data_IF_592036181322
#
_entry.id   IF_592036181322
#
_cell.length_a   1.000
_cell.length_b   1.000
_cell.length_c   1.000
_cell.angle_alpha   90.00
_cell.angle_beta   90.00
_cell.angle_gamma   90.00
#
_symmetry.space_group_name_H-M   'P 1'
#
loop_
_entity.id
_entity.type
_entity.pdbx_description
1 polymer ?
#
# COMPACT_ATOMS: atom_id res chain seq x y z
N UNK A 1 26.49 -4.27 1.47
CA UNK A 1 26.83 -5.50 2.23
C UNK A 1 25.88 -5.62 3.78
N UNK A 2 26.47 -4.62 4.81
CA UNK A 2 25.57 -4.86 5.83
C UNK A 2 24.29 -4.72 5.99
N UNK A 3 24.14 -3.63 5.55
CA UNK A 3 22.84 -2.92 5.39
C UNK A 3 21.59 -3.86 4.92
N UNK A 4 22.00 -4.87 4.21
CA UNK A 4 21.01 -5.47 3.23
C UNK A 4 21.00 -6.67 4.51
N UNK A 5 21.86 -7.99 4.97
CA UNK A 5 21.69 -8.62 6.04
C UNK A 5 20.93 -8.06 7.25
N UNK A 6 21.12 -6.20 7.76
CA UNK A 6 20.27 -6.02 8.78
C UNK A 6 18.66 -6.10 8.36
N UNK A 7 18.73 -5.62 7.54
CA UNK A 7 17.30 -5.81 6.74
C UNK A 7 16.44 -6.87 6.51
N UNK A 8 17.66 -8.21 5.77
CA UNK A 8 16.98 -9.52 5.81
C UNK A 8 16.79 -10.25 7.35
N UNK A 9 17.53 -9.64 7.78
CA UNK A 9 17.17 -10.28 9.78
C UNK A 9 15.94 -9.62 10.40
N UNK A 10 15.53 -8.49 9.93
CA UNK A 10 14.65 -7.41 10.28
C UNK A 10 13.32 -8.53 9.85
N UNK A 11 13.40 -8.83 8.49
CA UNK A 11 12.34 -9.42 7.87
C UNK A 11 12.20 -10.61 8.58
N UNK A 12 13.44 -11.77 8.52
CA UNK A 12 13.41 -13.16 9.28
C UNK A 12 12.46 -13.03 10.65
N UNK A 13 12.83 -11.94 11.25
CA UNK A 13 12.32 -11.70 12.79
C UNK A 13 11.07 -11.28 12.90
N UNK A 14 10.36 -10.59 11.34
CA UNK A 14 9.05 -9.85 11.38
C UNK A 14 7.98 -11.17 11.13
N UNK A 15 8.74 -11.92 10.39
CA UNK A 15 8.16 -13.36 9.56
C UNK A 15 7.97 -14.14 10.83
N UNK A 16 9.18 -14.58 12.25
CA UNK A 16 8.84 -15.41 13.34
C UNK A 16 7.47 -14.91 13.68
N UNK A 17 7.77 -13.52 14.33
CA UNK A 17 6.58 -12.59 15.02
C UNK A 17 5.04 -13.49 14.25
N UNK A 18 4.84 -13.22 12.97
CA UNK A 18 3.66 -13.79 12.42
C UNK A 18 3.32 -15.24 12.85
N UNK A 19 4.70 -15.97 12.74
CA UNK A 19 4.19 -17.59 12.77
C UNK A 19 4.04 -17.70 13.99
N UNK A 20 4.64 -16.66 14.93
CA UNK A 20 4.06 -17.10 16.85
C UNK A 20 2.64 -17.34 17.28
N UNK A 21 2.08 -16.33 16.26
CA UNK A 21 0.68 -16.41 16.75
C UNK A 21 -0.30 -16.74 15.44
N UNK A 22 0.28 -17.67 15.21
CA UNK A 22 -1.14 -18.43 13.90
C UNK A 22 -2.55 -17.90 13.98
N UNK A 23 -3.10 -17.95 14.98
CA UNK A 23 -4.38 -17.74 14.54
C UNK A 23 -5.05 -16.16 14.64
N UNK A 24 -4.16 -15.62 15.14
CA UNK A 24 -4.33 -13.70 15.04
C UNK A 24 -3.67 -13.45 13.70
N UNK A 25 -2.33 -13.93 12.93
CA UNK A 25 -2.39 -14.09 11.27
C UNK A 25 -3.52 -14.67 11.16
N UNK A 26 -4.25 -15.41 10.69
CA UNK A 26 -5.50 -16.30 9.67
C UNK A 26 -6.53 -14.79 10.15
N UNK A 27 -6.82 -14.93 11.31
CA UNK A 27 -8.28 -13.93 11.56
C UNK A 27 -7.82 -12.08 10.61
N UNK A 28 -6.55 -11.88 10.70
CA UNK A 28 -6.30 -10.37 10.14
C UNK A 28 -5.98 -10.38 8.36
N UNK A 29 -5.73 -11.96 7.84
CA UNK A 29 -5.20 -12.28 6.62
C UNK A 29 -6.77 -12.63 6.26
N UNK A 30 -7.22 -13.54 6.81
CA UNK A 30 -9.31 -13.55 6.34
C UNK A 30 -10.38 -12.14 6.14
N UNK A 31 -9.50 -11.39 7.22
CA UNK A 31 -10.34 -10.12 7.06
C UNK A 31 -9.86 -9.34 5.85
N UNK A 32 -8.63 -9.16 5.61
CA UNK A 32 -8.06 -8.70 4.82
C UNK A 32 -8.34 -8.98 3.42
N UNK A 33 -9.14 -10.81 2.93
CA UNK A 33 -9.19 -10.99 1.99
C UNK A 33 -10.73 -10.77 1.69
N UNK A 34 -11.54 -10.74 2.80
CA UNK A 34 -13.05 -10.19 2.77
C UNK A 34 -13.18 -9.35 2.71
N UNK A 35 -12.57 -7.99 3.12
CA UNK A 35 -12.19 -6.52 2.32
C UNK A 35 -12.07 -6.27 0.90
N UNK A 36 -11.25 -7.23 0.40
CA UNK A 36 -10.60 -7.07 -0.90
C UNK A 36 -11.76 -7.89 -1.91
N UNK A 37 -12.24 -8.98 -1.32
CA UNK A 37 -12.97 -9.88 -1.95
C UNK A 37 -14.64 -8.76 -2.48
N UNK A 38 -15.22 -8.35 -0.95
CA UNK A 38 -16.26 -7.25 -0.60
C UNK A 38 -16.17 -6.36 -1.92
N UNK A 39 -15.15 -6.05 -2.54
CA UNK A 39 -14.72 -4.68 -3.06
C UNK A 39 -15.21 -5.16 -4.13
N UNK A 40 -14.68 -6.18 -4.96
CA UNK A 40 -14.63 -6.73 -6.44
C UNK A 40 -15.91 -7.25 -6.62
N UNK A 41 -16.57 -7.88 -5.55
CA UNK A 41 -17.91 -8.39 -5.69
C UNK A 41 -18.95 -7.05 -6.00
N UNK A 42 -18.45 -5.99 -5.20
CA UNK A 42 -19.17 -5.18 -5.10
C UNK A 42 -19.51 -4.60 -6.71
N UNK A 43 -17.77 -4.03 -7.26
CA UNK A 43 -17.43 -3.57 -8.46
C UNK A 43 -18.48 -4.93 -9.72
N UNK A 44 -18.13 -5.88 -9.47
CA UNK A 44 -19.27 -6.71 -10.42
C UNK A 44 -20.40 -6.66 -10.66
N UNK A 45 -21.06 -6.39 -9.05
CA UNK A 45 -22.57 -6.29 -9.39
C UNK A 45 -22.68 -4.79 -9.42
N UNK A 46 -22.11 -3.83 -9.32
CA UNK A 46 -22.36 -2.42 -10.08
C UNK A 46 -22.91 -2.45 -11.54
N UNK A 47 -21.30 -3.08 -12.19
CA UNK A 47 -21.84 -3.12 -13.96
C UNK A 47 -22.92 -4.81 -14.36
N UNK A 48 -23.45 -5.01 -13.55
CA UNK A 48 -24.48 -5.80 -13.90
C UNK A 48 -25.65 -5.51 -14.40
N UNK A 49 -26.40 -5.14 -15.72
CA UNK A 49 -27.07 -4.38 -16.07
C UNK A 49 -26.66 -3.24 -16.83
N UNK A 50 -25.37 -3.13 -16.91
CA UNK A 50 -24.87 -1.47 -17.33
C UNK A 50 -23.79 -1.72 -17.85
N UNK A 51 -23.31 -1.24 -19.11
CA UNK A 51 -22.26 -1.35 -19.91
C UNK A 51 -21.36 -0.39 -19.61
N UNK A 52 -21.46 0.72 -18.80
CA UNK A 52 -20.32 1.37 -18.65
C UNK A 52 -20.59 2.58 -17.12
N UNK A 53 -19.92 2.83 -16.10
CA UNK A 53 -19.95 3.53 -15.32
C UNK A 53 -19.25 4.88 -15.52
N UNK A 54 -19.41 6.43 -15.64
CA UNK A 54 -19.15 7.13 -15.99
C UNK A 54 -17.72 7.26 -16.93
N UNK A 55 -17.94 6.51 -17.82
CA UNK A 55 -17.31 6.19 -19.40
C UNK A 55 -16.31 4.74 -19.36
N UNK A 56 -16.38 4.25 -17.92
CA UNK A 56 -15.22 3.48 -17.67
C UNK A 56 -16.12 1.54 -17.92
N UNK A 57 -15.27 1.07 -18.53
CA UNK A 57 -15.81 -0.20 -18.74
C UNK A 57 -15.72 -1.31 -17.30
N UNK A 58 -16.56 -2.22 -17.68
CA UNK A 58 -16.55 -3.26 -16.28
C UNK A 58 -14.85 -3.63 -16.11
N UNK A 59 -14.32 -4.05 -16.97
CA UNK A 59 -12.52 -4.41 -16.99
C UNK A 59 -11.89 -3.59 -16.76
N UNK A 60 -12.35 -2.21 -17.38
CA UNK A 60 -11.48 -1.18 -16.94
C UNK A 60 -11.49 -0.55 -14.93
N UNK A 61 -12.41 -0.95 -14.92
CA UNK A 61 -12.47 -0.63 -13.19
C UNK A 61 -12.13 -1.60 -12.22
N UNK A 62 -12.10 -3.42 -12.79
CA UNK A 62 -11.85 -3.43 -12.26
C UNK A 62 -10.07 -4.22 -12.13
N UNK A 63 -10.19 -3.76 -13.39
CA UNK A 63 -8.14 -3.48 -13.35
C UNK A 63 -7.88 -2.29 -12.38
N UNK A 64 -8.37 -1.19 -12.51
CA UNK A 64 -8.13 0.06 -11.52
C UNK A 64 -8.00 -0.17 -9.94
N UNK A 65 -9.21 -1.05 -9.76
CA UNK A 65 -8.88 -1.58 -8.53
C UNK A 65 -8.05 -2.51 -8.18
N UNK A 66 -7.75 -3.41 -9.08
CA UNK A 66 -6.49 -4.43 -8.77
C UNK A 66 -5.50 -3.57 -8.54
N UNK A 67 -5.04 -2.86 -9.77
CA UNK A 67 -3.90 -1.77 -9.48
C UNK A 67 -3.84 -1.02 -8.13
N UNK A 68 -4.66 -0.59 -8.20
CA UNK A 68 -4.87 0.36 -6.29
C UNK A 68 -4.27 -0.75 -5.55
N UNK A 69 -5.04 -1.66 -5.46
CA UNK A 69 -4.40 -2.74 -4.08
C UNK A 69 -3.10 -3.26 -4.58
N UNK A 70 -2.51 -3.53 -5.80
CA UNK A 70 -1.16 -3.77 -5.87
C UNK A 70 -0.23 -2.58 -5.08
N UNK A 71 -0.72 -1.42 -5.52
CA UNK A 71 0.29 -0.15 -5.27
C UNK A 71 0.30 -0.26 -3.41
N UNK A 72 -0.81 -0.44 -2.86
CA UNK A 72 -1.70 -0.36 -1.80
C UNK A 72 -0.94 -1.02 -0.40
N UNK A 73 -1.44 -2.56 -1.27
CA UNK A 73 -0.37 -3.82 -0.59
C UNK A 73 0.96 -3.54 -0.46
N UNK A 74 1.52 -3.34 -1.10
CA UNK A 74 3.07 -3.57 -1.40
C UNK A 74 3.47 -2.33 -0.49
N UNK A 75 2.76 -0.77 -0.57
CA UNK A 75 3.29 -0.04 -0.08
C UNK A 75 3.55 -0.80 1.78
N UNK A 76 2.25 -0.85 2.30
CA UNK A 76 1.79 -1.50 3.52
C UNK A 76 2.56 -2.18 3.81
N UNK A 77 3.13 -3.52 2.98
CA UNK A 77 4.34 -4.55 3.34
C UNK A 77 5.50 -4.03 3.48
N UNK A 78 5.84 -2.98 2.97
CA UNK A 78 7.30 -2.43 2.71
C UNK A 78 7.31 -1.45 4.02
N UNK A 79 6.38 -0.69 4.52
CA UNK A 79 6.77 0.43 5.22
C UNK A 79 5.67 0.18 6.10
N UNK A 80 5.76 -0.73 6.87
CA UNK A 80 4.73 -0.92 7.79
C UNK A 80 5.41 -0.48 9.25
N UNK A 81 6.29 -0.43 9.27
CA UNK A 81 7.50 -0.37 10.26
C UNK A 81 6.73 1.56 11.06
N UNK A 82 6.57 2.01 9.49
CA UNK A 82 5.97 3.72 9.95
C UNK A 82 4.93 3.85 10.76
N UNK A 83 3.88 2.73 11.05
CA UNK A 83 2.53 2.64 11.28
C UNK A 83 2.96 2.48 13.12
N UNK A 84 4.23 1.45 13.18
CA UNK A 84 4.61 1.28 14.59
C UNK A 84 5.52 1.96 15.59
N UNK A 85 6.04 2.99 14.61
CA UNK A 85 7.16 4.35 14.88
C UNK A 85 6.76 5.04 16.13
N UNK A 86 5.56 5.28 16.17
CA UNK A 86 5.02 6.54 18.04
C UNK A 86 5.39 5.72 19.11
N UNK A 87 5.17 4.71 19.41
CA UNK A 87 5.78 3.68 20.31
C UNK A 87 7.07 3.93 20.86
N UNK A 88 7.68 3.93 19.53
CA UNK A 88 9.40 3.54 19.77
C UNK A 88 9.91 5.42 20.23
N UNK A 89 9.13 6.33 19.35
CA UNK A 89 9.50 7.86 19.98
C UNK A 89 9.27 7.65 21.80
N UNK A 90 7.84 7.50 22.03
CA UNK A 90 7.30 7.88 23.20
C UNK A 90 7.76 6.87 24.48
N UNK A 91 8.42 6.22 24.30
CA UNK A 91 9.11 5.26 25.02
C UNK A 91 11.14 5.93 25.35
N UNK A 92 11.01 6.64 24.37
CA UNK A 92 12.38 6.94 24.29
C UNK A 92 13.30 5.65 23.03
N UNK A 93 12.99 4.67 22.96
CA UNK A 93 13.54 3.48 22.37
C UNK A 93 14.25 4.10 21.10
N UNK A 94 13.60 5.13 20.17
CA UNK A 94 14.25 5.73 19.08
C UNK A 94 15.67 6.07 19.97
N UNK A 95 15.90 6.80 20.76
CA UNK A 95 17.63 7.14 21.13
C UNK A 95 18.28 6.06 20.59
N UNK A 96 17.85 4.77 21.47
CA UNK A 96 18.87 3.49 20.84
C UNK A 96 18.79 3.07 19.44
N UNK A 97 18.04 3.94 18.55
CA UNK A 97 18.16 3.63 17.21
C UNK A 97 19.40 4.39 16.75
N UNK A 98 19.28 5.35 17.30
CA UNK A 98 19.87 6.96 16.37
C UNK A 98 21.76 6.53 16.85
N UNK A 99 21.78 5.60 18.17
CA UNK A 99 23.05 5.35 18.52
C UNK A 99 23.91 4.34 17.65
N UNK A 100 22.59 3.51 16.87
CA UNK A 100 23.69 2.57 16.27
C UNK A 100 24.50 2.77 14.73
N UNK A 101 24.82 2.25 14.62
CA UNK A 101 26.07 2.02 12.90
C UNK A 101 24.91 1.81 11.67
N UNK A 102 23.59 2.05 11.48
CA UNK A 102 22.66 1.81 10.87
C UNK A 102 21.93 3.13 10.67
N UNK A 103 21.59 4.05 9.65
CA UNK A 103 20.47 4.23 8.80
C UNK A 103 19.26 4.52 9.92
N UNK A 104 18.64 5.22 10.74
CA UNK A 104 17.35 5.34 11.34
C UNK A 104 16.56 5.63 10.34
N UNK A 105 16.48 6.40 9.51
CA UNK A 105 15.55 6.22 8.38
C UNK A 105 15.17 4.79 7.49
N UNK A 106 16.08 4.32 7.18
CA UNK A 106 16.03 3.12 6.63
C UNK A 106 15.33 1.99 7.85
N UNK A 107 15.60 2.01 8.77
CA UNK A 107 15.36 0.95 10.28
C UNK A 107 13.62 1.55 10.08
N UNK A 108 13.49 2.72 10.20
CA UNK A 108 11.78 3.33 10.43
C UNK A 108 11.14 2.80 9.23
N UNK A 109 11.74 2.56 7.91
CA UNK A 109 10.84 2.97 6.98
C UNK A 109 10.83 0.90 7.02
N UNK A 110 12.36 0.16 6.43
CA UNK A 110 12.16 -1.44 6.30
C UNK A 110 11.95 -2.02 7.71
N UNK A 111 12.02 -1.28 8.98
CA UNK A 111 12.93 -2.12 10.09
C UNK A 111 11.86 -3.49 10.39
N UNK A 112 10.14 -3.63 10.12
CA UNK A 112 9.67 -5.16 9.98
C UNK A 112 8.70 -4.46 9.01
N UNK A 113 8.61 -5.62 7.68
CA UNK A 113 7.59 -5.69 6.83
C UNK A 113 6.28 -6.92 7.11
N UNK A 114 5.35 -6.11 6.82
CA UNK A 114 4.04 -6.77 6.87
C UNK A 114 3.63 -8.33 6.37
N UNK A 115 4.47 -9.36 6.69
CA UNK A 115 4.23 -10.57 5.83
C UNK A 115 2.20 -11.21 6.26
N UNK A 116 1.90 -10.36 6.76
CA UNK A 116 0.08 -11.22 6.64
C UNK A 116 -0.01 -10.31 5.08
N UNK A 117 0.46 -8.77 4.76
CA UNK A 117 0.26 -8.13 3.28
C UNK A 117 1.10 -9.02 2.24
N UNK A 118 1.72 -9.81 2.55
CA UNK A 118 2.55 -10.92 1.53
C UNK A 118 1.69 -11.64 0.81
N UNK A 119 1.05 -12.41 1.96
CA UNK A 119 -0.41 -13.66 1.33
C UNK A 119 -0.98 -12.50 0.49
N UNK A 120 -1.73 -11.11 0.94
CA UNK A 120 -2.77 -11.01 0.24
C UNK A 120 -2.00 -10.63 -1.14
N UNK A 121 -0.95 -9.79 -1.40
CA UNK A 121 -0.03 -9.27 -2.02
C UNK A 121 -0.10 -10.32 -3.78
N UNK A 122 0.34 -12.14 -2.95
CA UNK A 122 0.18 -13.22 -4.08
C UNK A 122 -1.12 -12.81 -4.47
N UNK A 123 -2.24 -12.99 -3.76
CA UNK A 123 -3.75 -13.21 -4.42
C UNK A 123 -4.45 -11.96 -5.40
N UNK A 124 -3.22 -11.21 -4.72
CA UNK A 124 -3.98 -9.65 -5.50
C UNK A 124 -2.71 -9.66 -7.00
N UNK A 125 -1.77 -9.91 -7.11
CA UNK A 125 -0.99 -10.60 -8.04
C UNK A 125 -1.64 -11.19 -8.92
N UNK A 126 -2.04 -12.45 -8.86
CA UNK A 126 -2.51 -13.88 -9.09
C UNK A 126 -3.81 -12.95 -10.11
N UNK A 127 -4.64 -12.41 -9.13
CA UNK A 127 -5.82 -11.53 -9.80
C UNK A 127 -5.43 -10.93 -10.72
N UNK A 128 -4.73 -9.99 -10.60
CA UNK A 128 -4.21 -9.17 -11.60
C UNK A 128 -3.81 -9.35 -13.05
N UNK A 129 -2.95 -10.50 -12.68
CA UNK A 129 -2.06 -11.50 -14.13
C UNK A 129 -3.58 -12.08 -14.64
N UNK A 130 -4.73 -12.50 -13.94
CA UNK A 130 -5.74 -13.00 -14.97
C UNK A 130 -6.71 -12.51 -15.51
N UNK A 131 -6.98 -11.15 -15.03
CA UNK A 131 -7.69 -9.86 -15.05
C UNK A 131 -6.72 -9.40 -16.70
N UNK A 132 -5.31 -9.30 -16.26
CA UNK A 132 -4.93 -8.71 -17.78
C UNK A 132 -4.47 -9.28 -19.02
N UNK A 133 -4.73 -10.75 -18.48
CA UNK A 133 -4.83 -12.11 -19.69
C UNK A 133 -5.93 -12.13 -20.11
N UNK A 134 -6.70 -11.85 -19.76
CA UNK A 134 -8.76 -12.45 -19.78
C UNK A 134 -9.03 -11.46 -21.14
N UNK A 135 -8.84 -10.07 -20.63
CA UNK A 135 -9.69 -9.14 -20.73
C UNK A 135 -8.88 -8.27 -21.78
N UNK A 136 -7.42 -7.94 -21.21
CA UNK A 136 -6.71 -6.07 -22.10
C UNK A 136 -6.02 -7.12 -22.55
N UNK A 137 -4.85 -8.09 -22.93
CA UNK A 137 -3.88 -8.78 -23.20
C UNK A 137 -2.88 -7.69 -23.87
N UNK A 138 -2.10 -7.21 -22.70
CA UNK A 138 -1.04 -6.33 -22.85
C UNK A 138 0.23 -6.58 -24.10
N UNK A 139 0.55 -5.87 -24.21
CA UNK A 139 1.75 -6.28 -24.92
C UNK A 139 2.70 -5.71 -24.03
N UNK A 140 3.91 -6.35 -25.09
CA UNK A 140 5.38 -6.17 -24.01
C UNK A 140 5.92 -4.82 -23.33
N UNK A 141 5.86 -3.58 -24.47
CA UNK A 141 5.75 -1.95 -24.27
C UNK A 141 4.67 -1.90 -23.15
N UNK A 142 3.63 -2.36 -22.95
CA UNK A 142 2.75 -2.19 -21.90
C UNK A 142 2.84 -3.01 -20.49
N UNK A 143 3.15 -3.85 -20.60
CA UNK A 143 3.87 -4.59 -19.20
C UNK A 143 5.01 -3.72 -18.98
N UNK A 144 5.97 -3.31 -19.43
CA UNK A 144 7.35 -2.26 -19.00
C UNK A 144 6.95 -1.19 -18.53
N UNK A 145 6.04 -0.45 -19.50
CA UNK A 145 5.53 1.15 -18.67
C UNK A 145 4.70 0.74 -17.64
N UNK A 146 3.70 0.17 -17.77
CA UNK A 146 2.84 -0.74 -16.10
C UNK A 146 3.96 -0.31 -15.11
N UNK A 147 4.92 -1.59 -15.39
CA UNK A 147 6.09 -1.97 -14.27
C UNK A 147 6.69 -0.76 -13.60
N UNK A 148 7.05 0.55 -14.69
CA UNK A 148 7.61 1.50 -14.94
C UNK A 148 6.87 2.61 -13.70
N UNK A 149 5.39 2.39 -13.53
CA UNK A 149 4.60 3.27 -13.19
C UNK A 149 4.63 2.99 -11.86
N UNK A 150 3.93 1.38 -11.87
CA UNK A 150 3.97 0.68 -10.48
C UNK A 150 5.41 1.31 -9.20
N UNK A 151 6.62 1.61 -10.02
CA UNK A 151 7.39 1.92 -9.22
C UNK A 151 7.56 3.17 -8.91
N UNK A 152 7.35 4.27 -9.86
CA UNK A 152 7.41 5.16 -9.61
C UNK A 152 6.13 5.58 -8.28
N UNK A 153 5.08 5.04 -8.11
CA UNK A 153 4.19 5.15 -7.88
C UNK A 153 4.49 4.68 -6.36
N UNK A 154 5.50 3.73 -5.98
CA UNK A 154 6.08 3.16 -4.52
C UNK A 154 6.88 4.25 -4.28
N UNK A 155 7.89 5.01 -5.15
CA UNK A 155 8.82 6.14 -4.96
C UNK A 155 7.96 7.30 -4.55
N UNK A 156 6.82 7.70 -4.58
CA UNK A 156 5.36 8.74 -4.25
C UNK A 156 5.51 8.09 -2.87
N UNK A 157 4.89 6.74 -2.75
CA UNK A 157 4.02 6.46 -1.13
C UNK A 157 5.60 6.34 -0.50
N UNK A 158 6.90 6.32 -0.76
CA UNK A 158 7.89 6.02 0.37
C UNK A 158 8.32 7.86 0.61
N UNK A 159 8.26 8.66 -0.35
CA UNK A 159 8.19 10.39 0.15
C UNK A 159 7.45 10.47 0.82
N UNK A 160 6.06 9.88 0.88
CA UNK A 160 4.68 10.51 1.91
C UNK A 160 5.38 9.45 3.14
N UNK A 161 5.99 8.31 3.42
CA UNK A 161 6.06 7.64 4.71
C UNK A 161 7.16 8.41 5.31
N UNK A 162 8.29 9.19 4.28
CA UNK A 162 9.36 9.75 4.83
C UNK A 162 9.04 10.80 5.57
N UNK A 163 8.37 11.88 4.45
CA UNK A 163 7.28 12.90 5.24
C UNK A 163 6.72 12.57 6.95
N UNK A 164 5.42 12.14 7.12
CA UNK A 164 4.78 11.58 7.91
C UNK A 164 5.77 11.13 8.99
N UNK A 165 6.89 10.43 9.05
CA UNK A 165 8.18 10.18 10.11
C UNK A 165 8.81 11.49 10.49
N UNK A 166 9.14 12.44 9.42
CA UNK A 166 9.42 13.94 9.37
C UNK A 166 8.87 14.33 10.57
N UNK A 167 7.30 14.34 9.67
CA UNK A 167 6.55 15.66 10.95
C UNK A 167 5.85 14.50 12.26
N UNK A 168 6.34 13.07 12.21
CA UNK A 168 5.93 12.27 13.72
C UNK A 168 6.89 12.58 14.71
N UNK A 169 8.19 12.77 14.11
CA UNK A 169 9.50 13.05 15.14
C UNK A 169 9.10 14.65 15.51
N UNK A 170 8.68 15.10 15.19
CA UNK A 170 8.38 17.20 15.44
C UNK A 170 7.59 17.13 16.63
N UNK A 171 6.09 16.29 16.30
CA UNK A 171 4.95 16.69 16.85
C UNK A 171 4.46 15.31 17.69
N UNK A 172 5.58 14.34 18.09
CA UNK A 172 5.44 13.06 18.69
C UNK A 172 3.97 12.27 18.54
N UNK A 173 3.71 12.29 17.59
CA UNK A 173 2.17 12.01 17.21
C UNK A 173 2.36 11.87 15.58
N UNK A 174 2.38 9.98 15.27
CA UNK A 174 2.39 10.20 13.73
C UNK A 174 1.08 9.14 13.44
N UNK A 175 -0.07 8.90 14.48
CA UNK A 175 -0.86 8.17 13.90
C UNK A 175 -2.14 8.93 13.18
N UNK A 176 -2.24 10.35 13.37
CA UNK A 176 -3.39 10.98 12.91
C UNK A 176 -2.98 11.32 11.32
N UNK A 177 -1.87 11.67 10.53
CA UNK A 177 -1.35 11.58 9.79
C UNK A 177 -1.09 10.33 8.77
N UNK A 178 -1.07 8.93 9.58
CA UNK A 178 -1.32 7.80 8.83
C UNK A 178 -2.43 7.63 8.69
N UNK A 179 -3.57 7.66 9.51
CA UNK A 179 -4.78 7.65 9.32
C UNK A 179 -5.48 8.57 8.02
N UNK A 180 -4.98 9.61 8.10
CA UNK A 180 -5.15 10.60 6.90
C UNK A 180 -5.16 10.21 5.63
N UNK A 181 -4.11 9.83 5.80
CA UNK A 181 -2.77 9.23 4.53
C UNK A 181 -3.71 8.41 3.90
N UNK A 182 -4.13 6.87 4.72
CA UNK A 182 -4.81 5.66 4.28
C UNK A 182 -6.43 6.05 4.01
N UNK A 183 -6.70 7.11 4.42
CA UNK A 183 -8.13 7.41 4.30
C UNK A 183 -7.99 8.53 3.20
N UNK A 184 -7.13 8.87 2.66
CA UNK A 184 -6.85 10.14 1.57
C UNK A 184 -6.31 8.71 0.48
N UNK A 185 -5.53 7.30 0.44
CA UNK A 185 -5.69 6.53 -0.61
C UNK A 185 -6.67 5.76 -1.20
N UNK A 186 -7.72 5.60 0.46
CA UNK A 186 -8.72 4.66 -0.21
C UNK A 186 -9.85 5.29 -1.12
N UNK A 187 -9.86 6.68 -1.38
CA UNK A 187 -10.17 7.29 -2.17
C UNK A 187 -10.16 6.89 -3.38
N UNK A 188 -8.92 6.37 -3.71
CA UNK A 188 -8.35 6.10 -5.37
C UNK A 188 -8.50 4.39 -5.57
N UNK A 189 -9.50 4.43 -5.07
CA UNK A 189 -10.04 2.60 -4.78
C UNK A 189 -11.23 3.05 -6.57
N UNK A 190 -11.49 3.88 -6.99
CA UNK A 190 -12.29 4.67 -8.24
C UNK A 190 -11.06 5.48 -8.59
N UNK A 191 -11.61 5.78 -9.96
CA UNK A 191 -10.82 7.34 -10.57
C UNK A 191 -11.11 7.93 -10.16
N UNK A 192 -9.96 9.06 -10.56
CA UNK A 192 -10.16 10.35 -9.70
C UNK A 192 -10.98 11.05 -10.28
N UNK A 193 -10.62 10.97 -11.65
CA UNK A 193 -11.79 11.70 -12.62
C UNK A 193 -13.62 11.22 -12.10
N UNK A 194 -13.77 10.37 -11.60
CA UNK A 194 -14.72 10.27 -11.26
C UNK A 194 -15.79 11.24 -10.05
N UNK A 195 -14.63 12.11 -9.47
CA UNK A 195 -15.12 12.78 -8.56
C UNK A 195 -14.97 14.29 -9.30
N UNK A 196 -16.02 15.29 -9.08
CA UNK A 196 -16.86 16.52 -9.18
C UNK A 196 -15.24 17.23 -8.43
N UNK A 197 -15.23 18.67 -9.19
CA UNK A 197 -14.51 19.55 -8.88
C UNK A 197 -14.89 20.04 -7.27
N UNK A 198 -14.76 20.44 -6.07
CA UNK A 198 -13.07 20.89 -5.68
C UNK A 198 -12.26 19.10 -5.76
N UNK A 199 -12.65 18.64 -5.18
CA UNK A 199 -11.82 17.27 -4.83
C UNK A 199 -11.48 16.92 -5.54
N UNK A 200 -11.58 16.81 -7.10
CA UNK A 200 -10.44 16.65 -7.91
C UNK A 200 -9.59 16.92 -8.11
N UNK A 201 -9.26 18.32 -8.30
CA UNK A 201 -8.44 19.34 -7.94
C UNK A 201 -7.44 18.82 -6.24
N UNK A 202 -7.95 18.67 -5.68
CA UNK A 202 -7.13 18.45 -4.41
C UNK A 202 -6.62 17.08 -4.77
N UNK A 203 -7.37 16.23 -5.18
CA UNK A 203 -6.25 14.69 -4.84
C UNK A 203 -5.48 14.53 -6.29
N UNK A 204 -5.51 15.22 -7.20
CA UNK A 204 -4.76 15.93 -8.12
C UNK A 204 -3.83 16.34 -7.67
N UNK A 205 -3.60 17.91 -7.42
CA UNK A 205 -2.59 18.46 -7.02
C UNK A 205 -2.22 19.33 -6.03
N UNK A 206 -3.06 18.38 -5.09
CA UNK A 206 -2.43 18.81 -3.50
C UNK A 206 -2.14 17.57 -3.34
N UNK A 207 -2.56 16.72 -3.02
CA UNK A 207 -2.31 15.30 -2.63
C UNK A 207 -2.18 14.65 -3.66
N UNK A 208 -1.01 14.37 -4.27
CA UNK A 208 -0.63 13.80 -5.21
C UNK A 208 -0.75 12.29 -5.50
N UNK A 209 -2.36 11.69 -4.97
CA UNK A 209 -2.65 10.47 -4.75
C UNK A 209 -3.48 10.40 -6.43
N UNK A 210 -3.50 11.35 -6.80
CA UNK A 210 -4.06 11.02 -8.52
C UNK A 210 -2.96 10.95 -9.05
N UNK A 211 -1.80 10.75 -9.01
CA UNK A 211 -0.67 10.54 -9.99
C UNK A 211 -0.24 9.00 -9.45
N UNK A 212 -0.62 8.67 -8.37
CA UNK A 212 -0.14 7.01 -7.76
C UNK A 212 -0.50 6.93 -9.33
#
# INVERSE_FOLDING_TARGET
MKTFRVIVRFSANSLQQVLSNVPVFLLFFFSKLVRYGLFLLFLILLFNGVTSVMGYSREQMLMFYLIYNLIDTTAQLMFREVYRFRPLIVSGGFDAVLTKPFSPIIRSLFGGPDFIDFGVLLIIVATTIYVANTYIHPSWLQIILFLAMIINSLLIAAAFHILVLGIGIITFSVDHLVMIFRDLTALMRIPVDMFTNPIRSILTFVIPVGIM
#
